data_IF_376713479782
#
_entry.id   IF_376713479782
#
_cell.length_a   1.000
_cell.length_b   1.000
_cell.length_c   1.000
_cell.angle_alpha   90.00
_cell.angle_beta   90.00
_cell.angle_gamma   90.00
#
_symmetry.space_group_name_H-M   'P 1'
#
loop_
_entity.id
_entity.type
_entity.pdbx_description
1 polymer ?
#
# COMPACT_ATOMS: atom_id res chain seq x y z
N UNK A 1 -6.45 -26.10 -22.46
CA UNK A 1 -7.54 -25.84 -22.72
C UNK A 1 -8.05 -26.41 -21.11
N UNK A 2 -7.77 -25.51 -20.26
CA UNK A 2 -8.15 -26.12 -18.47
C UNK A 2 -9.69 -24.87 -17.99
N UNK A 3 -10.70 -25.17 -18.63
CA UNK A 3 -11.54 -24.00 -18.51
C UNK A 3 -12.73 -24.44 -17.62
N UNK A 4 -12.65 -25.14 -16.43
CA UNK A 4 -13.42 -25.25 -15.56
C UNK A 4 -13.10 -25.55 -14.20
N UNK A 5 -12.71 -24.23 -13.91
CA UNK A 5 -12.23 -23.83 -12.65
C UNK A 5 -13.24 -23.37 -11.79
N UNK A 6 -13.35 -24.26 -11.26
CA UNK A 6 -14.76 -23.47 -9.84
C UNK A 6 -14.01 -22.90 -9.28
N UNK A 7 -14.08 -21.40 -8.42
CA UNK A 7 -13.70 -20.37 -7.58
C UNK A 7 -12.88 -20.89 -6.52
N UNK A 8 -12.21 -20.68 -6.13
CA UNK A 8 -11.04 -21.14 -5.03
C UNK A 8 -11.66 -20.91 -3.47
N UNK A 9 -12.16 -22.04 -2.69
CA UNK A 9 -12.91 -21.95 -1.51
C UNK A 9 -11.52 -21.62 0.02
N UNK A 10 -11.96 -21.28 0.74
CA UNK A 10 -11.43 -21.43 1.98
C UNK A 10 -11.59 -22.10 3.20
N UNK A 11 -10.92 -23.58 3.07
CA UNK A 11 -11.21 -24.57 3.99
C UNK A 11 -11.14 -23.86 5.76
N UNK A 12 -11.92 -24.21 6.37
CA UNK A 12 -11.16 -24.63 7.95
C UNK A 12 -10.07 -25.22 8.14
N UNK A 13 -9.23 -24.51 8.75
CA UNK A 13 -7.49 -25.17 8.89
C UNK A 13 -7.31 -25.47 10.50
N UNK A 14 -8.29 -25.11 11.37
CA UNK A 14 -8.16 -25.30 12.85
C UNK A 14 -7.54 -26.19 13.10
N UNK A 15 -6.02 -26.35 14.15
CA UNK A 15 -5.86 -27.37 14.57
C UNK A 15 -5.32 -28.24 13.70
N UNK A 16 -4.97 -28.12 12.02
CA UNK A 16 -4.65 -28.39 11.43
C UNK A 16 -2.72 -28.11 11.60
N UNK A 17 -1.84 -28.80 11.78
CA UNK A 17 -0.50 -28.83 11.15
C UNK A 17 -0.01 -27.65 10.01
N UNK A 18 1.24 -27.20 10.25
CA UNK A 18 0.93 -26.04 8.60
C UNK A 18 1.23 -26.82 7.56
N UNK A 19 1.87 -28.01 7.26
CA UNK A 19 1.80 -28.94 5.95
C UNK A 19 0.21 -29.57 5.65
N UNK A 20 -0.32 -29.78 6.84
CA UNK A 20 -1.67 -30.14 6.20
C UNK A 20 -2.79 -29.47 5.98
N UNK A 21 -2.49 -27.73 7.01
CA UNK A 21 -3.45 -26.58 6.02
C UNK A 21 -2.58 -26.47 4.48
N UNK A 22 -1.33 -26.30 4.28
CA UNK A 22 -1.39 -26.21 3.15
C UNK A 22 -1.92 -26.92 1.82
N UNK A 23 -1.89 -28.18 2.16
CA UNK A 23 -2.53 -29.16 1.57
C UNK A 23 -3.70 -29.39 1.11
N UNK A 24 -4.50 -28.45 2.54
CA UNK A 24 -6.28 -28.33 2.64
C UNK A 24 -6.15 -26.98 1.64
N UNK A 25 -5.21 -26.08 1.27
CA UNK A 25 -5.65 -24.91 0.33
C UNK A 25 -5.38 -25.72 -0.60
N UNK A 26 -4.49 -26.40 -0.92
CA UNK A 26 -4.39 -26.70 -2.65
C UNK A 26 -5.57 -27.34 -3.18
N UNK A 27 -5.66 -28.36 -2.04
CA UNK A 27 -7.49 -28.88 -3.00
C UNK A 27 -8.21 -28.08 -2.68
N UNK A 28 -8.22 -26.63 -2.32
CA UNK A 28 -9.48 -26.09 -2.07
C UNK A 28 -9.18 -24.69 -3.21
N UNK A 29 -8.03 -25.61 -4.42
CA UNK A 29 -7.94 -24.58 -5.30
C UNK A 29 -6.76 -23.21 -5.12
N UNK A 30 -6.19 -23.01 -4.43
CA UNK A 30 -5.09 -22.65 -4.20
C UNK A 30 -3.92 -22.88 -4.33
N UNK A 31 -3.30 -22.02 -5.10
CA UNK A 31 -1.22 -21.89 -5.22
C UNK A 31 -1.19 -21.23 -3.85
N UNK A 32 -0.10 -22.12 -2.98
CA UNK A 32 0.51 -22.45 -2.33
C UNK A 32 2.03 -22.37 -2.20
N UNK A 33 2.55 -21.24 -1.15
CA UNK A 33 4.56 -21.51 -0.92
C UNK A 33 4.73 -21.50 0.29
N UNK A 34 5.81 -22.43 0.61
CA UNK A 34 6.15 -22.02 2.13
C UNK A 34 7.01 -20.53 2.03
N UNK A 35 6.97 -20.16 3.48
CA UNK A 35 7.54 -18.76 3.88
C UNK A 35 8.24 -19.49 5.34
N UNK A 36 9.72 -18.54 5.43
CA UNK A 36 10.94 -19.19 6.17
C UNK A 36 10.16 -18.33 7.82
N UNK A 37 9.98 -19.41 8.51
CA UNK A 37 9.86 -18.40 10.07
C UNK A 37 10.65 -17.30 10.35
N UNK A 38 11.86 -17.29 9.92
CA UNK A 38 12.95 -16.02 10.14
C UNK A 38 12.57 -14.67 9.35
N UNK A 39 11.44 -14.95 8.25
CA UNK A 39 11.44 -13.86 7.32
C UNK A 39 9.81 -14.17 6.70
N UNK A 40 8.80 -14.24 7.64
CA UNK A 40 7.41 -15.11 7.19
C UNK A 40 6.83 -14.40 6.37
N UNK A 41 6.79 -12.70 5.94
CA UNK A 41 6.23 -11.81 5.12
C UNK A 41 6.63 -11.58 3.70
N UNK A 42 7.67 -12.70 3.45
CA UNK A 42 8.50 -13.04 1.79
C UNK A 42 8.15 -14.18 1.30
N UNK A 43 7.29 -13.95 0.43
CA UNK A 43 6.80 -15.23 -0.48
C UNK A 43 8.21 -16.09 -1.10
N UNK A 44 9.31 -15.42 -1.50
CA UNK A 44 10.48 -15.73 -1.81
C UNK A 44 11.30 -16.65 -0.88
N UNK A 45 11.04 -16.39 0.04
CA UNK A 45 12.28 -16.79 1.44
C UNK A 45 12.76 -18.17 1.31
N UNK A 46 11.61 -19.42 0.84
CA UNK A 46 12.55 -20.41 0.49
C UNK A 46 12.61 -21.25 -0.74
N UNK A 47 11.73 -20.34 -1.25
CA UNK A 47 11.98 -20.58 -3.19
C UNK A 47 12.83 -19.78 -3.81
N UNK A 48 13.15 -18.62 -3.09
CA UNK A 48 14.20 -17.69 -3.59
C UNK A 48 13.49 -16.96 -5.14
N UNK A 49 14.50 -16.52 -5.38
CA UNK A 49 13.71 -15.95 -6.76
C UNK A 49 12.75 -16.31 -7.96
N UNK A 50 11.93 -15.23 -8.46
CA UNK A 50 10.58 -16.13 -9.43
C UNK A 50 10.10 -16.77 -8.72
N UNK A 51 9.30 -16.45 -7.59
CA UNK A 51 8.96 -17.26 -6.27
C UNK A 51 7.04 -17.52 -7.42
N UNK A 52 6.51 -16.17 -7.93
CA UNK A 52 5.87 -16.31 -8.61
C UNK A 52 5.38 -17.62 -9.36
N UNK A 53 6.25 -18.01 -10.29
CA UNK A 53 6.64 -18.86 -10.75
C UNK A 53 6.13 -20.42 -10.23
N UNK A 54 6.87 -20.38 -9.24
CA UNK A 54 7.46 -21.57 -8.25
C UNK A 54 6.22 -21.82 -7.26
N UNK A 55 5.19 -21.01 -7.22
CA UNK A 55 3.92 -21.54 -6.42
C UNK A 55 3.36 -22.82 -6.79
N UNK A 56 2.57 -23.72 -5.63
CA UNK A 56 2.12 -25.12 -6.26
C UNK A 56 1.48 -25.31 -5.16
N UNK A 57 0.19 -26.65 -6.25
CA UNK A 57 -1.10 -27.33 -5.45
C UNK A 57 -0.42 -28.94 -6.14
N UNK A 58 0.63 -28.94 -6.04
CA UNK A 58 1.17 -30.67 -6.08
C UNK A 58 1.64 -30.89 -4.68
N UNK A 59 0.40 -31.97 -3.91
CA UNK A 59 0.84 -32.35 -3.13
C UNK A 59 2.18 -32.83 -2.53
N UNK A 60 3.10 -33.76 -3.68
CA UNK A 60 4.30 -34.00 -3.13
C UNK A 60 5.42 -32.77 -3.34
N UNK A 61 4.98 -31.76 -4.37
CA UNK A 61 6.07 -30.87 -3.79
C UNK A 61 5.64 -29.57 -2.92
N UNK A 62 4.56 -29.77 -2.17
CA UNK A 62 3.58 -29.08 -0.61
C UNK A 62 4.69 -30.21 -0.06
N UNK A 63 4.64 -31.09 0.27
CA UNK A 63 5.03 -32.36 1.48
C UNK A 63 6.48 -31.85 1.13
N UNK A 64 7.41 -31.57 0.04
CA UNK A 64 8.79 -31.50 0.14
C UNK A 64 9.24 -30.42 1.05
N UNK A 65 8.86 -29.04 0.65
CA UNK A 65 9.17 -27.79 1.19
C UNK A 65 8.47 -28.28 2.83
N UNK A 66 8.04 -28.61 3.80
CA UNK A 66 7.33 -28.91 4.97
C UNK A 66 8.26 -30.24 5.39
N UNK A 67 8.98 -31.26 4.34
CA UNK A 67 10.54 -31.97 5.08
C UNK A 67 11.03 -31.50 5.58
N UNK A 68 11.91 -30.49 4.51
CA UNK A 68 12.68 -29.75 4.64
C UNK A 68 12.78 -28.35 5.97
N UNK A 69 11.50 -27.70 6.48
CA UNK A 69 11.27 -27.45 7.67
C UNK A 69 9.92 -27.30 7.92
N UNK A 70 9.60 -28.09 9.03
CA UNK A 70 8.46 -28.35 9.41
C UNK A 70 7.58 -27.04 10.14
N UNK A 71 8.65 -26.04 10.58
CA UNK A 71 8.00 -24.81 10.75
C UNK A 71 8.22 -23.54 9.66
N UNK A 72 8.06 -23.83 8.94
CA UNK A 72 7.41 -23.14 6.91
C UNK A 72 6.00 -22.55 7.41
N UNK A 73 5.81 -21.28 7.35
CA UNK A 73 4.50 -20.31 7.07
C UNK A 73 4.22 -20.93 5.82
N UNK A 74 2.78 -20.41 5.54
CA UNK A 74 1.96 -20.24 3.93
C UNK A 74 1.49 -18.78 3.56
N UNK A 75 1.93 -19.19 2.16
CA UNK A 75 1.74 -18.20 2.03
C UNK A 75 0.45 -18.26 0.62
N UNK A 76 -0.39 -18.04 0.19
CA UNK A 76 -1.30 -18.04 -0.61
C UNK A 76 -0.87 -17.13 -1.84
N UNK A 77 -0.85 -17.81 -3.04
CA UNK A 77 -0.84 -17.03 -4.50
C UNK A 77 -1.91 -16.39 -4.77
N UNK A 78 -2.37 -15.25 -4.63
CA UNK A 78 -3.81 -14.62 -4.49
C UNK A 78 -4.18 -14.61 -6.08
N UNK A 79 -4.14 -14.40 -6.94
CA UNK A 79 -4.21 -14.49 -8.55
C UNK A 79 -3.93 -15.50 -9.24
N UNK A 80 -2.83 -15.77 -8.94
CA UNK A 80 -2.90 -17.36 -9.71
C UNK A 80 -3.88 -18.51 -9.20
N UNK A 81 -4.06 -18.20 -7.71
CA UNK A 81 -5.16 -18.82 -7.52
C UNK A 81 -7.31 -18.61 -7.86
N UNK A 82 -7.24 -17.09 -9.14
CA UNK A 82 -8.58 -16.88 -9.44
C UNK A 82 -9.05 -16.00 -8.46
N UNK A 83 -8.15 -15.16 -7.24
CA UNK A 83 -8.57 -14.31 -6.37
C UNK A 83 -7.86 -12.80 -6.41
N UNK A 84 -9.07 -12.17 -5.84
CA UNK A 84 -8.29 -11.07 -5.20
C UNK A 84 -8.53 -10.68 -3.67
N UNK A 85 -7.39 -10.05 -3.09
CA UNK A 85 -7.41 -9.56 -1.93
C UNK A 85 -7.70 -8.47 -1.38
N UNK A 86 -8.30 -7.78 -0.36
CA UNK A 86 -8.84 -6.52 -0.61
C UNK A 86 -7.58 -6.56 1.31
N UNK A 87 -6.96 -6.00 1.59
CA UNK A 87 -5.81 -6.01 2.40
C UNK A 87 -6.34 -4.55 3.17
N UNK A 88 -7.43 -4.91 4.28
CA UNK A 88 -7.95 -3.61 4.69
C UNK A 88 -7.14 -3.42 6.12
N UNK A 89 -6.43 -2.28 6.18
CA UNK A 89 -5.55 -1.41 6.93
C UNK A 89 -6.00 -0.71 8.33
N UNK A 90 -7.54 -0.89 8.09
CA UNK A 90 -8.27 -0.13 9.57
C UNK A 90 -8.82 -1.25 10.11
N UNK A 91 -9.33 -0.53 11.72
CA UNK A 91 -10.45 -1.52 12.40
C UNK A 91 -11.59 -1.46 12.24
N UNK A 92 -11.51 -0.43 11.57
CA UNK A 92 -13.88 -0.24 11.58
C UNK A 92 -14.20 0.15 10.61
N UNK A 93 -14.67 -0.81 9.53
CA UNK A 93 -15.47 -1.04 8.23
C UNK A 93 -16.26 0.58 8.25
N UNK A 94 -17.01 1.23 9.05
CA UNK A 94 -17.80 2.00 9.72
C UNK A 94 -16.80 3.49 8.90
N UNK A 95 -15.60 3.60 9.38
CA UNK A 95 -14.62 4.62 9.18
C UNK A 95 -15.01 4.49 7.18
N UNK A 96 -14.92 3.75 6.76
CA UNK A 96 -14.88 3.87 5.02
C UNK A 96 -16.87 4.57 4.72
N UNK A 97 -17.59 3.85 5.35
CA UNK A 97 -19.06 4.38 4.96
C UNK A 97 -19.22 6.15 6.12
N UNK A 98 -17.94 6.33 6.84
CA UNK A 98 -18.21 8.23 6.99
C UNK A 98 -17.68 8.66 6.13
N UNK A 99 -16.11 8.00 5.43
CA UNK A 99 -15.61 8.95 4.48
C UNK A 99 -16.24 8.70 3.03
N UNK A 100 -17.70 8.73 3.26
CA UNK A 100 -18.52 8.62 2.22
C UNK A 100 -18.66 7.66 0.84
N UNK A 101 -18.51 6.73 1.24
CA UNK A 101 -18.03 5.35 0.24
C UNK A 101 -19.07 3.95 1.64
N UNK A 102 -19.95 4.01 1.72
CA UNK A 102 -20.63 2.93 2.09
C UNK A 102 -20.85 1.91 1.20
N UNK A 103 -21.17 1.96 -0.08
CA UNK A 103 -20.76 0.88 -1.35
C UNK A 103 -19.97 0.11 -0.70
N UNK A 104 -18.57 0.38 -0.82
CA UNK A 104 -17.45 -0.28 -0.35
C UNK A 104 -17.38 -1.06 0.91
N UNK A 105 -17.87 -0.21 1.68
CA UNK A 105 -17.70 -0.91 3.50
C UNK A 105 -18.63 -2.10 3.09
N UNK A 106 -19.73 -1.94 2.75
CA UNK A 106 -21.07 -3.25 2.53
C UNK A 106 -20.97 -4.27 1.66
N UNK A 107 -19.64 -4.07 0.23
CA UNK A 107 -18.94 -4.75 -0.32
C UNK A 107 -17.93 -5.52 0.54
N UNK A 108 -17.33 -4.89 1.01
CA UNK A 108 -16.19 -6.05 2.20
C UNK A 108 -16.74 -6.80 2.67
N UNK A 109 -18.20 -6.55 3.61
CA UNK A 109 -19.07 -6.89 4.50
C UNK A 109 -19.58 -8.23 3.58
N UNK A 110 -19.76 -8.32 2.66
CA UNK A 110 -20.35 -9.15 1.80
C UNK A 110 -19.30 -10.41 1.61
N UNK A 111 -18.51 -10.33 1.66
CA UNK A 111 -17.15 -11.49 1.62
C UNK A 111 -17.45 -12.44 2.15
N UNK A 112 -17.46 -13.75 1.61
CA UNK A 112 -17.69 -14.63 2.92
C UNK A 112 -16.51 -15.47 3.18
N UNK A 113 -14.89 -14.97 2.67
CA UNK A 113 -13.64 -15.50 3.11
C UNK A 113 -13.05 -14.02 4.00
N UNK A 114 -13.08 -14.23 5.20
CA UNK A 114 -12.43 -12.89 5.70
C UNK A 114 -10.92 -13.86 6.80
N UNK A 115 -9.78 -13.10 6.53
CA UNK A 115 -9.20 -13.46 7.36
C UNK A 115 -8.90 -12.16 8.06
N UNK A 116 -8.79 -12.28 9.94
CA UNK A 116 -8.42 -11.19 10.65
C UNK A 116 -6.62 -10.95 10.51
N UNK A 117 -5.94 -9.82 10.48
CA UNK A 117 -4.68 -9.73 10.83
C UNK A 117 -4.29 -9.13 12.44
N UNK A 118 -6.06 -8.85 13.02
CA UNK A 118 -5.55 -8.45 14.65
C UNK A 118 -6.91 -9.54 15.39
N UNK A 119 -6.57 -9.90 16.83
CA UNK A 119 -7.19 -10.41 17.49
C UNK A 119 -8.73 -10.12 17.30
N UNK A 120 -8.60 -8.12 17.02
CA UNK A 120 -10.14 -7.51 17.72
C UNK A 120 -10.10 -6.55 16.17
N UNK A 121 -11.14 -6.09 16.16
CA UNK A 121 -11.25 -5.37 15.03
C UNK A 121 -11.87 -5.97 13.34
N UNK A 122 -12.17 -5.25 12.61
CA UNK A 122 -12.27 -5.50 10.84
C UNK A 122 -10.69 -5.47 9.99
N UNK A 123 -9.77 -5.20 10.69
CA UNK A 123 -8.46 -5.20 9.91
C UNK A 123 -8.33 -6.75 9.53
N UNK A 124 -7.93 -6.94 8.13
CA UNK A 124 -7.69 -8.36 7.77
C UNK A 124 -7.64 -8.54 5.62
N UNK A 125 -7.65 -10.14 5.54
CA UNK A 125 -7.37 -9.92 4.31
C UNK A 125 -9.55 -10.13 3.83
N UNK A 126 -10.18 -9.54 2.87
CA UNK A 126 -10.97 -9.82 2.33
C UNK A 126 -11.00 -10.40 0.90
N UNK A 127 -11.55 -11.59 0.59
CA UNK A 127 -11.41 -12.63 -0.65
C UNK A 127 -12.60 -12.67 -1.34
N UNK A 128 -12.33 -12.26 -2.41
CA UNK A 128 -13.21 -12.48 -3.48
C UNK A 128 -12.79 -13.26 -4.89
N UNK A 129 -13.61 -13.84 -5.57
CA UNK A 129 -13.52 -14.51 -6.76
C UNK A 129 -13.43 -13.69 -7.80
N UNK A 130 -12.07 -14.00 -8.63
CA UNK A 130 -12.06 -12.70 -10.20
C UNK A 130 -12.63 -13.67 -11.06
N UNK A 131 -13.93 -12.89 -12.12
CA UNK A 131 -14.21 -13.44 -13.02
C UNK A 131 -13.14 -14.54 -14.18
N UNK A 132 -13.26 -15.75 -15.37
CA UNK A 132 -11.81 -15.54 -15.86
C UNK A 132 -11.84 -14.84 -17.04
N UNK A 133 -10.61 -14.41 -16.80
CA UNK A 133 -10.24 -13.54 -18.00
C UNK A 133 -10.00 -12.35 -16.70
N UNK A 134 -10.28 -12.01 -15.96
CA UNK A 134 -9.78 -10.81 -15.06
C UNK A 134 -8.26 -11.02 -14.11
N UNK A 135 -7.85 -10.21 -14.22
CA UNK A 135 -6.62 -9.86 -13.94
C UNK A 135 -5.65 -8.41 -13.02
N UNK A 136 -6.41 -8.51 -12.20
CA UNK A 136 -5.60 -7.35 -11.24
C UNK A 136 -4.65 -7.38 -10.76
N UNK A 137 -3.81 -6.17 -11.06
CA UNK A 137 -2.29 -5.69 -10.35
C UNK A 137 -2.71 -6.11 -9.15
N UNK A 138 -1.16 -5.75 -7.93
CA UNK A 138 -1.19 -5.08 -6.95
C UNK A 138 -1.43 -3.69 -6.43
N UNK A 139 -2.10 -2.90 -7.49
CA UNK A 139 -1.86 -1.60 -7.49
C UNK A 139 -3.45 -1.69 -6.65
N UNK A 140 -3.75 -0.64 -5.42
CA UNK A 140 -4.77 -0.68 -4.79
C UNK A 140 -6.11 -0.02 -5.54
N UNK A 141 -5.98 0.98 -6.06
CA UNK A 141 -6.89 1.50 -6.79
C UNK A 141 -7.69 2.54 -5.99
N UNK A 142 -8.61 3.10 -5.99
CA UNK A 142 -9.03 3.84 -5.17
C UNK A 142 -9.65 3.32 -4.03
N UNK A 143 -8.82 2.30 -3.60
CA UNK A 143 -8.97 1.55 -2.60
C UNK A 143 -7.95 1.84 -1.59
N UNK A 144 -7.00 2.36 -2.02
CA UNK A 144 -5.91 2.84 -1.29
C UNK A 144 -5.87 3.06 0.23
N UNK A 145 -6.62 4.07 0.14
CA UNK A 145 -7.01 4.75 1.43
C UNK A 145 -7.39 4.10 2.40
N UNK A 146 -7.94 2.99 2.69
CA UNK A 146 -8.17 2.12 3.38
C UNK A 146 -6.92 0.74 3.26
N UNK A 147 -6.40 0.34 2.37
CA UNK A 147 -5.55 -0.77 2.94
C UNK A 147 -4.38 -0.69 0.89
N UNK A 148 -4.22 -1.80 1.12
CA UNK A 148 -3.53 -2.42 -0.05
C UNK A 148 -4.65 -3.57 -1.17
N UNK A 149 -4.38 -4.23 -2.16
CA UNK A 149 -4.83 -5.07 -2.88
C UNK A 149 -3.70 -5.72 -3.32
N UNK A 150 -3.66 -7.20 -3.01
CA UNK A 150 -3.66 -8.27 -3.44
C UNK A 150 -4.09 -9.22 -4.71
N UNK A 151 -3.32 -8.85 -5.81
CA UNK A 151 -4.08 -9.45 -7.49
C UNK A 151 -2.96 -10.37 -7.88
N UNK A 152 -2.48 -10.59 -9.13
CA UNK A 152 -1.54 -11.33 -10.34
C UNK A 152 -0.54 -11.81 -9.49
N UNK A 153 0.28 -11.15 -8.43
CA UNK A 153 1.38 -11.67 -7.97
C UNK A 153 1.21 -10.86 -6.35
N UNK A 154 -0.07 -11.02 -5.77
CA UNK A 154 0.09 -10.83 -4.31
C UNK A 154 -0.14 -12.03 -3.94
N UNK A 155 0.57 -12.10 -2.33
CA UNK A 155 0.30 -13.42 -1.66
C UNK A 155 -0.13 -12.79 -0.62
N UNK A 156 -0.87 -13.57 0.19
CA UNK A 156 -1.03 -13.06 1.45
C UNK A 156 -0.70 -14.54 2.75
N UNK A 157 -0.24 -13.96 3.63
CA UNK A 157 0.22 -15.20 4.65
C UNK A 157 -1.39 -15.70 5.55
N UNK A 158 -1.28 -17.20 5.65
CA UNK A 158 -2.09 -17.79 5.59
C UNK A 158 -2.40 -18.27 7.36
N UNK A 159 -3.51 -18.52 7.80
CA UNK A 159 -3.39 -18.87 8.74
C UNK A 159 -3.36 -20.66 8.78
N UNK A 160 -3.00 -21.59 9.48
CA UNK A 160 -2.02 -21.15 10.86
C UNK A 160 -0.99 -21.07 11.23
N UNK A 161 -0.04 -19.80 10.24
CA UNK A 161 1.13 -18.74 10.27
C UNK A 161 1.21 -18.52 11.73
N UNK A 162 2.04 -18.20 12.34
CA UNK A 162 2.05 -17.38 13.41
C UNK A 162 2.36 -15.76 12.77
N UNK A 163 1.44 -15.22 13.29
CA UNK A 163 2.27 -13.54 12.79
C UNK A 163 3.01 -12.76 13.86
N UNK A 164 4.17 -12.28 12.92
CA UNK A 164 5.27 -12.01 13.54
C UNK A 164 5.14 -10.67 14.82
N UNK A 165 4.24 -9.94 14.71
CA UNK A 165 4.10 -9.18 15.86
C UNK A 165 2.70 -9.78 16.95
N UNK A 166 2.52 -11.00 16.52
CA UNK A 166 1.72 -11.49 17.81
C UNK A 166 1.98 -11.29 18.99
N UNK A 167 2.83 -11.29 19.85
CA UNK A 167 3.76 -10.30 20.91
C UNK A 167 3.48 -8.83 21.36
N UNK A 168 3.80 -8.37 20.34
CA UNK A 168 3.97 -6.69 20.16
C UNK A 168 2.53 -6.13 19.82
N UNK A 169 1.56 -6.38 18.88
CA UNK A 169 0.88 -5.18 18.56
C UNK A 169 -0.22 -6.57 18.45
N UNK A 170 -0.30 -7.86 18.75
CA UNK A 170 -1.65 -8.36 18.91
C UNK A 170 -2.38 -9.22 17.59
N UNK A 171 -1.05 -9.21 17.04
CA UNK A 171 -1.28 -9.80 15.37
C UNK A 171 -1.81 -11.04 15.42
N UNK A 172 -2.40 -11.58 14.41
CA UNK A 172 -3.05 -12.61 14.46
C UNK A 172 -3.54 -12.98 13.20
N UNK A 173 -3.07 -14.18 12.47
CA UNK A 173 -3.64 -14.77 11.34
C UNK A 173 -4.95 -15.76 11.80
N UNK A 174 -6.14 -15.36 11.24
CA UNK A 174 -6.87 -16.67 11.96
C UNK A 174 -8.28 -16.12 10.61
N UNK A 175 -9.21 -16.87 10.13
CA UNK A 175 -10.22 -17.39 9.29
C UNK A 175 -10.97 -16.44 10.51
N UNK A 176 -11.75 -15.64 10.59
CA UNK A 176 -12.90 -15.43 11.02
C UNK A 176 -14.27 -15.73 10.25
N UNK A 177 -14.38 -15.70 8.62
CA UNK A 177 -15.29 -16.70 7.94
C UNK A 177 -14.36 -17.32 6.88
N UNK A 178 -14.77 -18.72 6.58
CA UNK A 178 -14.25 -19.56 5.56
C UNK A 178 -15.26 -20.16 4.85
N UNK A 179 -14.73 -20.58 3.24
CA UNK A 179 -15.99 -21.12 2.60
C UNK A 179 -15.67 -20.55 1.25
N UNK A 180 -16.37 -20.82 0.06
CA UNK A 180 -16.50 -20.74 -1.05
C UNK A 180 -16.70 -19.03 -1.53
N UNK A 181 -15.25 -18.62 -2.49
CA UNK A 181 -15.48 -17.02 -2.48
C UNK A 181 -16.31 -16.88 -3.13
N UNK A 182 -16.68 -15.71 -2.82
CA UNK A 182 -18.16 -14.84 -3.67
C UNK A 182 -17.17 -14.00 -5.27
N UNK A 183 -17.76 -13.97 -6.24
CA UNK A 183 -17.66 -13.03 -6.93
C UNK A 183 -17.26 -11.73 -6.36
N UNK A 184 -16.43 -10.92 -6.89
CA UNK A 184 -15.80 -9.85 -7.11
C UNK A 184 -17.07 -8.74 -7.14
N UNK A 185 -17.84 -8.10 -6.50
CA UNK A 185 -19.34 -7.03 -6.03
C UNK A 185 -18.43 -6.01 -7.43
N UNK A 186 -19.53 -5.06 -8.14
CA UNK A 186 -18.79 -4.21 -9.18
C UNK A 186 -18.65 -3.15 -8.82
N UNK A 187 -18.71 -2.83 -7.09
CA UNK A 187 -17.56 -1.44 -6.91
C UNK A 187 -17.10 -1.91 -6.47
N UNK A 188 -16.11 -2.94 -6.00
CA UNK A 188 -14.90 -3.36 -5.66
C UNK A 188 -14.10 -3.12 -6.99
N UNK A 189 -14.94 -4.13 -8.15
CA UNK A 189 -14.49 -3.97 -9.43
C UNK A 189 -13.37 -2.43 -9.97
N UNK A 190 -14.83 -1.85 -9.83
CA UNK A 190 -14.78 -0.21 -10.45
C UNK A 190 -13.42 0.35 -9.70
N UNK A 191 -13.09 0.16 -8.17
CA UNK A 191 -12.42 0.77 -7.41
C UNK A 191 -10.94 0.06 -7.84
N UNK A 192 -10.56 -0.74 -8.49
CA UNK A 192 -9.33 -1.68 -8.66
C UNK A 192 -9.07 -0.74 -10.21
N UNK A 193 -10.62 -0.68 -10.99
CA UNK A 193 -10.07 0.00 -12.64
C UNK A 193 -10.02 1.10 -12.70
N UNK A 194 -10.72 2.08 -11.62
CA UNK A 194 -10.29 3.27 -11.46
C UNK A 194 -8.91 3.31 -10.94
N UNK A 195 -8.32 3.94 -12.07
CA UNK A 195 -6.70 4.52 -12.05
C UNK A 195 -6.80 5.21 -10.92
N UNK A 196 -6.26 4.77 -9.53
CA UNK A 196 -6.29 5.05 -8.34
C UNK A 196 -6.78 6.58 -8.25
N UNK A 197 -7.69 7.17 -7.96
CA UNK A 197 -8.54 8.52 -8.47
C UNK A 197 -7.05 9.50 -7.71
N UNK A 198 -6.52 9.84 -8.91
CA UNK A 198 -5.22 10.84 -8.68
C UNK A 198 -6.44 11.68 -8.22
N UNK A 199 -6.71 12.13 -7.31
CA UNK A 199 -7.56 13.25 -6.75
C UNK A 199 -6.43 14.33 -7.41
N UNK A 200 -7.19 15.15 -8.56
CA UNK A 200 -6.69 15.83 -9.11
C UNK A 200 -5.90 16.65 -8.86
N UNK A 201 -4.40 17.19 -8.79
CA UNK A 201 -3.69 17.59 -8.23
C UNK A 201 -4.49 19.03 -7.81
N UNK A 202 -4.31 19.42 -6.61
CA UNK A 202 -5.37 20.77 -6.21
C UNK A 202 -5.20 21.55 -6.92
N UNK A 203 -6.26 22.31 -7.33
CA UNK A 203 -5.67 23.53 -7.99
C UNK A 203 -4.90 24.68 -7.22
N UNK A 204 -4.55 25.75 -7.31
CA UNK A 204 -3.76 26.70 -7.19
C UNK A 204 -4.49 26.96 -5.91
N UNK A 205 -5.62 27.31 -5.75
CA UNK A 205 -7.06 28.25 -4.63
C UNK A 205 -6.94 26.96 -4.08
N UNK A 206 -7.27 25.80 -4.51
CA UNK A 206 -7.62 24.91 -3.63
C UNK A 206 -6.70 24.73 -2.61
N UNK A 207 -5.17 24.36 -3.18
CA UNK A 207 -3.99 24.59 -2.49
C UNK A 207 -3.69 25.19 -1.44
N UNK A 208 -3.78 27.00 -1.58
CA UNK A 208 -3.99 28.10 -0.76
C UNK A 208 -5.11 27.71 0.44
N UNK A 209 -6.36 27.15 -0.19
CA UNK A 209 -7.18 26.86 0.70
C UNK A 209 -7.19 25.88 1.81
N UNK A 210 -6.04 24.47 1.29
CA UNK A 210 -5.30 23.64 2.03
C UNK A 210 -4.53 24.40 2.96
N UNK A 211 -3.86 24.96 2.35
CA UNK A 211 -2.96 26.18 3.55
C UNK A 211 -3.45 26.67 4.99
N UNK A 212 -4.00 27.31 4.50
CA UNK A 212 -5.09 28.33 5.51
C UNK A 212 -5.92 27.53 6.16
N UNK A 213 -6.98 26.66 5.64
CA UNK A 213 -7.60 25.27 6.76
C UNK A 213 -6.67 24.70 7.95
N UNK A 214 -5.49 24.20 7.26
CA UNK A 214 -4.84 23.14 8.59
C UNK A 214 -3.68 24.35 9.19
N UNK A 215 -4.21 26.00 10.28
CA UNK A 215 -3.47 26.14 10.97
C UNK A 215 -2.57 25.75 11.82
N UNK A 216 -2.69 24.36 12.45
CA UNK A 216 -1.76 24.09 13.67
C UNK A 216 -2.94 23.99 14.61
N UNK A 217 -2.27 24.21 15.93
CA UNK A 217 -3.45 24.13 17.01
C UNK A 217 -3.20 23.04 17.98
N UNK A 218 -1.95 21.91 17.59
CA UNK A 218 -1.87 20.60 18.60
C UNK A 218 -2.52 19.80 18.39
N UNK A 219 -1.43 18.95 18.15
CA UNK A 219 -1.91 17.58 17.76
C UNK A 219 -2.85 16.86 19.21
N UNK A 220 -2.39 17.17 19.75
CA UNK A 220 -2.96 16.62 21.22
C UNK A 220 -2.05 15.74 21.95
N UNK A 221 -0.92 15.18 21.33
CA UNK A 221 -0.29 14.32 21.56
C UNK A 221 0.71 14.85 22.44
N UNK A 222 1.47 14.08 23.33
CA UNK A 222 2.33 13.92 24.39
C UNK A 222 3.48 14.01 23.95
N UNK A 223 4.57 14.96 23.54
CA UNK A 223 5.76 14.58 23.37
C UNK A 223 6.02 15.30 21.28
N UNK A 224 4.70 15.65 20.81
CA UNK A 224 5.10 15.96 20.05
C UNK A 224 5.86 17.53 19.95
N UNK A 225 6.84 17.62 18.86
CA UNK A 225 7.70 18.77 18.93
C UNK A 225 6.81 19.89 17.96
N UNK A 226 5.78 19.36 17.56
CA UNK A 226 4.50 20.60 16.94
C UNK A 226 5.57 21.48 15.77
N UNK A 227 6.42 20.83 15.06
CA UNK A 227 7.15 21.48 14.19
C UNK A 227 7.61 20.55 12.71
N UNK A 228 7.66 20.94 11.80
CA UNK A 228 8.04 20.10 10.60
C UNK A 228 9.17 19.97 10.07
N UNK A 229 10.15 19.92 11.69
CA UNK A 229 11.64 19.40 11.49
C UNK A 229 12.20 18.01 11.14
N UNK A 230 11.09 17.31 11.42
CA UNK A 230 10.70 15.70 10.74
C UNK A 230 11.31 15.41 9.24
N UNK A 231 9.75 15.77 8.70
CA UNK A 231 9.73 15.83 7.34
C UNK A 231 10.94 16.74 6.64
N UNK A 232 11.60 17.83 6.94
CA UNK A 232 12.72 18.46 6.62
C UNK A 232 14.18 17.66 7.00
N UNK A 233 13.97 17.49 8.04
CA UNK A 233 15.56 16.61 8.35
C UNK A 233 15.49 15.62 7.14
N UNK A 234 14.61 14.76 6.73
CA UNK A 234 14.78 13.50 5.87
C UNK A 234 14.67 13.71 4.68
N UNK A 235 14.46 14.81 4.19
CA UNK A 235 14.49 15.63 2.70
C UNK A 235 16.05 15.75 2.88
N UNK A 236 16.36 16.58 3.91
CA UNK A 236 17.76 16.91 3.14
C UNK A 236 18.91 16.01 3.39
N UNK A 237 18.94 15.22 4.59
CA UNK A 237 20.13 13.82 4.73
C UNK A 237 19.65 13.28 3.38
N UNK A 238 18.15 12.50 2.92
CA UNK A 238 18.27 11.69 1.71
C UNK A 238 18.87 12.43 0.22
N UNK A 239 18.67 13.53 0.30
CA UNK A 239 19.61 14.45 -0.61
C UNK A 239 21.22 15.08 -0.69
N UNK A 240 21.11 14.87 0.54
CA UNK A 240 23.14 14.93 1.02
C UNK A 240 23.68 13.34 0.54
N UNK A 241 22.81 12.46 1.06
CA UNK A 241 22.92 11.02 0.67
C UNK A 241 22.81 10.74 -1.10
N UNK A 242 22.81 11.92 -1.94
CA UNK A 242 22.59 11.68 -3.23
C UNK A 242 20.99 11.44 -4.26
N UNK A 243 20.20 10.92 -3.18
CA UNK A 243 19.07 10.64 -3.54
C UNK A 243 18.55 11.90 -4.51
N UNK A 244 17.51 11.38 -5.44
CA UNK A 244 17.04 12.40 -6.42
C UNK A 244 15.93 13.40 -5.30
N UNK A 245 16.18 14.61 -5.66
CA UNK A 245 14.88 15.87 -4.93
C UNK A 245 13.97 15.87 -5.01
N UNK A 246 13.60 15.56 -6.39
CA UNK A 246 12.28 15.42 -6.67
C UNK A 246 11.35 14.39 -6.15
N UNK A 247 12.19 12.90 -6.08
CA UNK A 247 11.82 12.02 -5.62
C UNK A 247 11.55 12.13 -4.26
N UNK A 248 12.79 12.31 -3.49
CA UNK A 248 12.65 12.82 -2.37
C UNK A 248 11.67 13.30 -1.84
N UNK A 249 11.45 14.73 -2.52
CA UNK A 249 9.85 15.66 -2.02
C UNK A 249 9.10 15.10 -2.34
N UNK A 250 8.61 14.70 -3.41
CA UNK A 250 7.52 13.34 -3.45
C UNK A 250 6.92 12.45 -2.25
N UNK A 251 7.80 11.72 -1.61
CA UNK A 251 7.83 11.44 -0.39
C UNK A 251 7.60 11.81 0.97
N UNK A 252 7.93 12.72 0.75
CA UNK A 252 7.97 13.94 2.17
C UNK A 252 6.91 14.40 2.01
N UNK A 253 6.48 15.31 1.41
CA UNK A 253 5.19 16.32 1.41
C UNK A 253 3.71 15.33 1.68
N UNK A 254 3.55 14.10 1.74
CA UNK A 254 2.06 13.53 2.19
C UNK A 254 2.59 13.41 3.32
N UNK A 255 3.70 12.75 3.99
CA UNK A 255 3.69 12.64 5.21
C UNK A 255 3.71 14.04 6.06
N UNK A 256 4.43 15.20 5.97
CA UNK A 256 4.52 16.88 6.42
C UNK A 256 2.79 16.95 6.27
N UNK A 257 2.04 17.29 5.31
CA UNK A 257 0.86 17.52 5.31
C UNK A 257 -0.68 16.97 5.82
N UNK A 258 0.04 15.26 6.34
CA UNK A 258 -0.70 14.63 7.25
C UNK A 258 -0.49 15.13 8.59
N UNK A 259 0.73 15.41 8.97
CA UNK A 259 0.62 15.39 10.49
C UNK A 259 0.33 17.18 10.81
N UNK A 260 0.26 17.87 9.22
CA UNK A 260 -0.30 19.44 9.44
C UNK A 260 -1.71 19.38 9.56
N UNK A 261 -2.43 18.34 8.82
CA UNK A 261 -3.87 17.54 8.85
C UNK A 261 -4.18 17.69 10.50
N UNK A 262 -3.37 16.86 10.95
CA UNK A 262 -3.52 16.08 12.42
C UNK A 262 -3.36 17.22 13.19
N UNK A 263 -2.77 18.34 12.84
CA UNK A 263 -2.89 19.75 13.85
C UNK A 263 -1.57 19.77 14.37
N UNK A 264 -0.49 18.84 14.24
CA UNK A 264 1.14 19.41 14.65
C UNK A 264 1.70 20.75 14.43
N UNK A 265 1.30 20.91 13.31
CA UNK A 265 1.79 22.26 13.00
C UNK A 265 0.89 22.99 11.81
N UNK A 266 1.15 24.39 11.35
CA UNK A 266 0.76 24.72 10.50
C UNK A 266 0.91 24.01 8.72
N UNK A 267 0.11 23.81 7.84
CA UNK A 267 0.88 22.97 6.55
C UNK A 267 0.80 24.19 5.87
N UNK A 268 0.75 25.52 5.77
CA UNK A 268 1.70 27.04 5.96
C UNK A 268 3.03 26.93 5.65
N UNK A 269 3.41 26.43 7.44
CA UNK A 269 4.94 26.74 7.61
C UNK A 269 5.80 25.23 7.21
N UNK A 270 4.97 24.10 7.01
CA UNK A 270 5.29 22.73 6.31
C UNK A 270 6.10 23.48 4.94
N UNK A 271 4.60 23.95 4.17
CA UNK A 271 4.83 24.16 2.44
C UNK A 271 5.84 24.94 2.47
N UNK A 272 6.32 26.17 3.33
CA UNK A 272 7.10 27.17 3.23
C UNK A 272 8.95 26.86 3.38
N UNK A 273 8.62 25.91 4.67
CA UNK A 273 10.48 25.23 4.84
C UNK A 273 10.70 24.05 3.76
N UNK A 274 9.60 23.03 3.63
CA UNK A 274 10.05 22.35 2.38
C UNK A 274 10.32 23.27 0.98
N UNK A 275 9.54 24.25 0.54
CA UNK A 275 9.66 25.01 -0.43
C UNK A 275 11.21 25.17 -0.36
N UNK A 276 11.46 25.90 0.57
CA UNK A 276 12.84 26.66 1.00
C UNK A 276 14.20 25.64 0.65
N UNK A 277 13.49 24.34 1.47
CA UNK A 277 14.94 23.53 1.46
C UNK A 277 14.73 22.80 -0.38
N UNK A 278 13.88 22.88 -0.99
CA UNK A 278 13.71 22.36 -2.25
C UNK A 278 14.46 22.97 -2.95
N UNK A 279 14.29 24.83 -2.91
CA UNK A 279 15.20 25.71 -3.72
C UNK A 279 16.52 26.05 -3.27
N UNK A 280 16.60 25.97 -2.48
CA UNK A 280 17.95 25.96 -1.73
C UNK A 280 18.90 24.80 -2.02
N UNK A 281 18.62 24.23 -2.80
CA UNK A 281 20.03 22.97 -3.24
C UNK A 281 20.61 23.51 -4.93
N UNK A 282 20.23 24.38 -4.87
CA UNK A 282 20.98 25.01 -6.30
C UNK A 282 21.97 26.29 -6.12
N UNK A 283 22.63 25.89 -6.97
CA UNK A 283 23.79 27.56 -6.91
C UNK A 283 23.17 28.58 -7.89
N UNK A 284 23.83 29.87 -7.55
CA UNK A 284 23.93 30.95 -7.81
C UNK A 284 23.88 31.36 -9.60
N UNK A 285 24.84 29.86 -10.31
CA UNK A 285 24.69 29.93 -11.29
C UNK A 285 23.94 29.04 -13.01
N UNK A 286 22.36 29.11 -12.33
CA UNK A 286 21.12 28.56 -12.71
C UNK A 286 20.29 29.07 -13.08
N UNK A 287 20.11 29.37 -14.69
CA UNK A 287 19.54 29.85 -15.86
C UNK A 287 18.42 30.35 -14.92
N UNK A 288 17.79 31.97 -14.68
CA UNK A 288 16.20 32.52 -14.43
C UNK A 288 15.00 31.33 -15.07
N UNK A 289 15.36 31.50 -16.25
CA UNK A 289 14.23 30.95 -16.75
C UNK A 289 13.53 29.31 -16.01
N UNK A 290 14.92 28.52 -15.33
CA UNK A 290 14.81 27.41 -14.93
C UNK A 290 14.15 27.53 -13.52
N UNK A 291 14.77 28.67 -12.94
CA UNK A 291 14.00 28.88 -11.29
C UNK A 291 12.73 29.35 -11.29
N UNK A 292 11.69 29.90 -12.88
CA UNK A 292 10.84 30.03 -12.89
C UNK A 292 10.02 28.68 -12.59
N UNK A 293 10.30 27.86 -13.81
CA UNK A 293 9.82 26.23 -13.66
C UNK A 293 9.59 25.44 -12.82
N UNK A 294 10.85 25.80 -11.58
CA UNK A 294 11.15 25.05 -10.24
C UNK A 294 10.00 25.23 -9.14
N UNK A 295 9.89 26.68 -9.31
CA UNK A 295 8.71 27.11 -8.09
C UNK A 295 7.28 25.97 -8.64
N UNK A 296 7.18 26.28 -10.15
CA UNK A 296 5.79 25.44 -10.69
C UNK A 296 6.01 23.98 -10.26
N UNK A 297 7.29 23.63 -10.49
CA UNK A 297 7.59 22.27 -9.96
C UNK A 297 7.01 21.73 -8.49
N UNK A 298 7.74 22.08 -7.34
CA UNK A 298 7.33 22.29 -6.19
C UNK A 298 5.23 22.28 -5.87
N UNK A 299 5.15 23.30 -6.37
CA UNK A 299 3.88 23.63 -5.98
C UNK A 299 3.07 22.45 -6.64
N UNK A 300 3.19 21.79 -8.04
CA UNK A 300 2.97 20.60 -8.45
C UNK A 300 2.75 19.44 -7.59
N UNK A 301 4.15 19.42 -6.72
CA UNK A 301 3.75 18.23 -6.05
C UNK A 301 3.70 18.69 -4.50
N UNK A 302 3.48 19.44 -4.24
CA UNK A 302 2.32 20.27 -3.36
C UNK A 302 0.62 19.60 -3.36
N UNK A 303 0.42 20.39 -4.78
CA UNK A 303 -1.23 20.27 -4.99
C UNK A 303 -1.56 18.44 -4.79
N UNK A 304 -0.29 18.04 -5.53
CA UNK A 304 -0.16 16.77 -5.50
C UNK A 304 -0.42 16.18 -3.92
N UNK A 305 0.18 16.10 -3.58
CA UNK A 305 0.08 15.72 -1.95
C UNK A 305 -0.59 16.00 -1.39
N UNK A 306 -1.44 17.57 -1.11
CA UNK A 306 -2.46 17.65 -0.52
C UNK A 306 -3.50 17.04 -0.89
N UNK A 307 -3.60 16.55 -2.14
CA UNK A 307 -4.87 15.63 -2.38
C UNK A 307 -4.80 14.13 -2.05
N UNK A 308 -3.31 13.61 -1.20
CA UNK A 308 -3.41 12.83 -1.33
C UNK A 308 -2.84 12.42 0.27
N UNK A 309 -3.35 13.51 1.01
CA UNK A 309 -2.86 13.35 2.76
C UNK A 309 -3.66 12.62 3.52
N UNK A 310 -3.35 12.26 4.40
CA UNK A 310 -4.29 11.20 5.41
C UNK A 310 -4.15 11.62 7.02
N UNK A 311 -4.90 12.36 8.13
CA UNK A 311 -4.65 12.49 9.50
C UNK A 311 -3.52 11.23 10.01
N UNK A 312 -4.54 10.41 9.80
CA UNK A 312 -4.55 8.74 10.42
C UNK A 312 -2.90 8.44 10.53
N UNK A 313 -2.46 8.86 9.69
CA UNK A 313 -1.10 8.91 9.32
C UNK A 313 0.16 9.83 9.38
N UNK A 314 -0.29 10.86 10.95
CA UNK A 314 0.39 11.52 11.25
C UNK A 314 1.47 10.31 12.14
N UNK A 315 2.45 10.86 12.64
CA UNK A 315 3.50 10.48 13.68
C UNK A 315 4.20 8.77 13.15
N UNK A 316 4.00 8.20 12.31
CA UNK A 316 4.10 6.68 11.64
C UNK A 316 5.70 7.16 11.50
N UNK A 317 6.65 8.26 11.37
CA UNK A 317 7.77 8.38 11.31
C UNK A 317 9.26 8.84 12.01
N UNK A 318 8.47 8.23 13.77
CA UNK A 318 8.63 8.94 14.41
C UNK A 318 9.33 8.26 15.49
N UNK A 319 8.58 6.49 15.43
CA UNK A 319 9.23 6.01 15.81
C UNK A 319 10.32 5.20 15.23
N UNK A 320 11.93 4.81 16.39
CA UNK A 320 13.42 4.69 16.21
C UNK A 320 13.56 3.55 15.05
N UNK A 321 13.88 4.25 13.85
CA UNK A 321 13.78 3.24 12.59
C UNK A 321 15.22 2.02 12.86
N UNK A 322 14.84 0.67 13.00
CA UNK A 322 16.20 -0.07 12.74
C UNK A 322 16.42 0.22 11.06
N UNK A 323 17.60 0.29 11.11
CA UNK A 323 18.26 0.27 9.60
C UNK A 323 18.31 -1.08 8.97
N UNK A 324 17.27 -0.59 7.96
CA UNK A 324 17.12 -1.47 7.16
C UNK A 324 15.38 -1.26 6.26
N UNK A 325 15.23 -0.96 5.07
CA UNK A 325 14.01 -1.04 4.41
C UNK A 325 12.78 0.24 4.45
N UNK A 326 12.67 0.76 3.57
CA UNK A 326 11.28 1.92 3.06
C UNK A 326 12.32 1.84 1.73
N UNK A 327 12.12 1.29 0.62
CA UNK A 327 12.59 1.34 -0.45
C UNK A 327 11.45 1.84 -0.89
N UNK A 328 10.81 3.10 -1.40
CA UNK A 328 9.71 3.62 -2.68
C UNK A 328 10.13 2.08 -4.10
N UNK A 329 9.26 1.39 -4.30
CA UNK A 329 9.72 0.87 -5.80
C UNK A 329 10.04 1.66 -6.55
N UNK A 330 11.00 1.99 -7.35
CA UNK A 330 11.60 2.32 -8.39
C UNK A 330 10.76 2.21 -9.66
N UNK A 331 9.49 2.02 -9.76
CA UNK A 331 8.49 2.49 -10.42
C UNK A 331 7.66 3.31 -10.83
N UNK A 332 8.11 4.78 -10.30
CA UNK A 332 7.58 5.68 -10.68
C UNK A 332 7.78 7.30 -11.16
N UNK A 333 9.62 6.75 -11.45
CA UNK A 333 10.52 7.41 -12.26
C UNK A 333 9.94 7.30 -13.54
N UNK A 334 9.60 6.33 -14.11
CA UNK A 334 9.18 6.48 -15.74
C UNK A 334 8.21 7.09 -16.32
N UNK A 335 6.86 7.45 -15.22
CA UNK A 335 6.07 8.31 -16.12
C UNK A 335 6.42 9.93 -16.05
N UNK A 336 6.57 10.27 -15.08
CA UNK A 336 7.22 11.66 -15.67
C UNK A 336 7.79 11.98 -16.95
N UNK A 337 8.94 11.25 -17.90
CA UNK A 337 9.43 11.01 -18.84
C UNK A 337 8.80 10.76 -20.27
N UNK A 338 7.35 10.31 -19.65
CA UNK A 338 6.56 9.31 -21.22
C UNK A 338 5.83 10.14 -21.36
N UNK A 339 5.05 11.38 -20.83
CA UNK A 339 4.23 12.45 -21.10
C UNK A 339 4.83 13.67 -21.88
N UNK A 340 6.26 13.54 -22.29
CA UNK A 340 7.27 14.72 -22.72
C UNK A 340 7.21 14.13 -23.99
N UNK A 341 6.68 14.17 -25.40
CA UNK A 341 7.16 15.21 -26.57
C UNK A 341 6.83 16.37 -26.87
N UNK A 342 7.98 17.54 -26.99
CA UNK A 342 7.79 18.90 -27.07
C UNK A 342 6.87 18.78 -28.78
N UNK A 343 5.67 19.75 -28.30
CA UNK A 343 4.87 19.99 -29.83
C UNK A 343 6.11 20.66 -30.79
N UNK A 344 6.27 20.02 -31.69
CA UNK A 344 6.96 20.79 -33.17
C UNK A 344 6.30 21.70 -33.22
N UNK A 345 6.30 22.95 -33.55
CA UNK A 345 5.84 24.30 -33.89
C UNK A 345 6.39 23.92 -35.77
N UNK A 346 5.38 24.06 -36.31
CA UNK A 346 5.52 24.15 -38.07
C UNK A 346 5.60 25.86 -37.77
N UNK A 347 6.47 26.38 -37.88
CA UNK A 347 6.25 27.79 -38.87
C UNK A 347 6.75 27.49 -40.38
N UNK A 348 5.24 27.87 -41.36
CA UNK A 348 5.29 27.99 -42.70
C UNK A 348 5.93 29.60 -42.47
N UNK A 349 6.50 29.89 -43.35
CA UNK A 349 6.86 32.02 -43.45
C UNK A 349 7.54 32.69 -42.43
#
# INVERSE_FOLDING_TARGET
MDDDRNPPWVPDVAGLSPVNAALAYARAGWYVLPTNPADIKNPGSVVHGHWQDKSSRDPRQIRAWWREDAGNGIALHVGRSGAVAFDLDIDDLGVIARAGRPDIAQALRSAAAVQTTRREGDRGHYLFATAPGDSFGNGPGAFRRWGQVRGRNGVIIAAPTPHPDATTKGGRYQWKRVGALRPLPEVLHASLLAAAGEADPLTQAELEEFLDTHAGGGCGRQGCRNSPRGPLTRFRNQVADGCSRHDTMASVLPWAFSEAMAGCYPAREAFDQLHTAFTAAFTDDDDPARRRQLGSEFVRLAQWAAAHTDPARAHHHEQPQRPGRFAYPPQLARFARLKWRPYRRQHDE
#
